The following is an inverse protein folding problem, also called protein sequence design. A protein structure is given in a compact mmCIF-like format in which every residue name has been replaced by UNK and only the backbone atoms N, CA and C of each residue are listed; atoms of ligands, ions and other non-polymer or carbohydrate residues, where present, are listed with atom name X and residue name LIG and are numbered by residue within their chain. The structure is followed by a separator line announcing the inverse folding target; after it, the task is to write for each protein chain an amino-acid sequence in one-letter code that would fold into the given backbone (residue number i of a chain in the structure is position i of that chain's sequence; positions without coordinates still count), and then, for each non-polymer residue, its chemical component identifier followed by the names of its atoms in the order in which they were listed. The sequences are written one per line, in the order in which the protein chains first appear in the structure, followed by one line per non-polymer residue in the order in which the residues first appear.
data_IF_612769227760
#
_entry.id   IF_612769227760
#
_cell.length_a   1.000
_cell.length_b   1.000
_cell.length_c   1.000
_cell.angle_alpha   90.00
_cell.angle_beta   90.00
_cell.angle_gamma   90.00
#
_symmetry.space_group_name_H-M   'P 1'
#
loop_
_entity.id
_entity.type
_entity.pdbx_description
1 polymer ?
#
# COMPACT_ATOMS: atom_id res chain seq x y z
N UNK A 1 0.72 -2.73 -16.31
CA UNK A 1 -0.24 -3.32 -15.76
C UNK A 1 0.38 -4.24 -14.64
N UNK A 2 1.53 -4.37 -14.26
CA UNK A 2 1.48 -5.23 -13.12
C UNK A 2 1.61 -4.36 -11.96
N UNK A 3 1.63 -2.82 -12.06
CA UNK A 3 1.14 -1.98 -10.82
C UNK A 3 -0.44 -2.02 -10.21
N UNK A 4 -0.98 -2.81 -11.15
CA UNK A 4 -2.52 -2.41 -10.96
C UNK A 4 -2.71 -4.12 -10.21
N UNK A 5 -2.46 -4.96 -10.77
CA UNK A 5 -2.12 -6.60 -10.09
C UNK A 5 -2.03 -6.41 -8.52
N UNK A 6 -0.51 -6.07 -8.76
CA UNK A 6 0.25 -6.04 -7.21
C UNK A 6 -0.87 -5.05 -5.93
N UNK A 7 -1.32 -4.13 -6.41
CA UNK A 7 -2.86 -3.21 -6.11
C UNK A 7 -3.75 -3.98 -5.56
N UNK A 8 -4.14 -4.71 -6.82
CA UNK A 8 -5.30 -5.79 -6.45
C UNK A 8 -5.06 -6.78 -5.58
N UNK A 9 -4.18 -7.46 -5.67
CA UNK A 9 -3.33 -8.41 -4.79
C UNK A 9 -3.33 -7.89 -3.09
N UNK A 10 -2.62 -6.89 -3.02
CA UNK A 10 -2.30 -6.46 -1.83
C UNK A 10 -3.74 -5.44 -1.06
N UNK A 11 -5.12 -5.61 -1.80
CA UNK A 11 -6.44 -4.65 -1.24
C UNK A 11 -6.81 -6.16 -0.78
N UNK A 12 -6.70 -7.33 -1.41
CA UNK A 12 -7.32 -9.13 -1.14
C UNK A 12 -6.76 -9.40 0.08
N UNK A 13 -5.36 -8.94 -0.06
CA UNK A 13 -4.68 -9.92 1.16
C UNK A 13 -4.67 -8.64 2.81
N UNK A 14 -5.56 -7.14 2.55
CA UNK A 14 -5.85 -6.50 3.46
C UNK A 14 -3.89 -5.70 3.83
N UNK A 15 -3.33 -5.81 2.84
CA UNK A 15 -1.72 -5.61 3.02
C UNK A 15 -1.25 -3.85 2.62
N UNK A 16 -2.74 -3.22 2.05
CA UNK A 16 -2.52 -1.64 1.89
C UNK A 16 -2.52 -0.75 2.66
N UNK A 17 -2.29 -1.55 3.87
CA UNK A 17 -2.15 -0.14 5.19
C UNK A 17 -0.36 -0.16 5.85
N UNK A 18 0.24 -1.29 5.33
CA UNK A 18 1.75 -1.35 5.72
C UNK A 18 2.46 -1.43 4.04
N UNK A 19 1.76 -1.73 3.28
CA UNK A 19 2.61 -1.69 2.08
C UNK A 19 2.19 -1.02 0.65
N UNK A 20 2.84 -0.23 -0.06
CA UNK A 20 2.99 0.63 -1.23
C UNK A 20 3.83 0.36 -2.27
N UNK A 21 3.23 0.18 -3.35
CA UNK A 21 4.11 -0.02 -4.48
C UNK A 21 4.59 1.24 -5.18
N UNK A 22 5.79 1.13 -5.37
CA UNK A 22 6.14 2.44 -6.13
C UNK A 22 7.29 1.95 -7.22
N UNK A 23 6.51 2.72 -8.22
CA UNK A 23 8.14 3.35 -9.56
C UNK A 23 9.39 3.45 -9.06
N UNK A 24 10.07 3.07 -9.18
CA UNK A 24 11.54 3.14 -9.06
C UNK A 24 12.40 3.71 -10.53
N UNK A 25 12.16 2.73 -11.72
CA UNK A 25 12.58 3.16 -12.66
C UNK A 25 11.28 2.74 -13.54
N UNK A 26 11.34 3.10 -15.26
CA UNK A 26 10.38 3.10 -16.38
C UNK A 26 9.48 1.25 -16.18
N UNK A 27 10.55 0.71 -15.58
CA UNK A 27 10.08 -1.10 -15.54
C UNK A 27 10.42 -1.73 -14.31
N UNK A 28 10.74 -1.17 -13.11
CA UNK A 28 11.27 -1.45 -11.80
C UNK A 28 9.89 -1.06 -11.11
N UNK A 29 9.24 -1.78 -10.07
CA UNK A 29 8.44 -1.77 -9.01
C UNK A 29 9.16 -2.58 -8.13
N UNK A 30 9.10 -1.21 -7.00
CA UNK A 30 9.46 -1.47 -5.52
C UNK A 30 8.05 -1.56 -4.41
N UNK A 31 8.09 -2.64 -3.66
CA UNK A 31 7.14 -2.48 -2.32
C UNK A 31 7.73 -2.03 -1.45
N UNK A 32 7.18 -0.83 -0.42
CA UNK A 32 7.96 0.10 0.52
C UNK A 32 6.93 0.26 1.61
N UNK A 33 7.69 -0.72 2.74
CA UNK A 33 6.42 -0.17 3.93
C UNK A 33 6.19 1.73 4.00
N UNK A 34 5.65 1.73 4.60
CA UNK A 34 4.77 3.14 5.29
C UNK A 34 5.67 3.33 6.77
N UNK A 35 6.73 4.15 6.85
CA UNK A 35 7.13 4.70 7.98
C UNK A 35 6.01 5.08 8.87
N UNK A 36 5.56 4.29 9.85
CA UNK A 36 4.61 4.67 10.76
C UNK A 36 5.27 5.62 11.85
N UNK A 37 5.54 6.26 11.67
CA UNK A 37 5.90 7.56 12.65
C UNK A 37 4.71 7.01 13.80
N UNK A 38 4.78 6.62 14.96
CA UNK A 38 3.11 5.99 15.64
C UNK A 38 2.90 7.51 15.95
N UNK A 39 1.45 7.27 15.79
CA UNK A 39 0.08 8.26 15.75
C UNK A 39 -0.63 7.58 15.71
N UNK A 40 -0.54 6.64 16.84
CA UNK A 40 -1.54 7.01 17.98
C UNK A 40 -2.37 8.07 17.70
N UNK A 41 -3.65 7.43 17.46
CA UNK A 41 -5.25 8.35 16.86
C UNK A 41 -5.65 8.54 15.63
N UNK A 42 -7.12 8.40 15.50
CA UNK A 42 -7.59 8.11 13.98
C UNK A 42 -7.49 7.82 12.94
N UNK A 43 -8.59 6.95 12.52
CA UNK A 43 -9.12 6.49 11.36
C UNK A 43 -10.21 5.20 11.81
N UNK A 44 -11.10 5.77 13.12
CA UNK A 44 -12.17 5.47 12.19
C UNK A 44 -12.88 5.91 11.25
N UNK A 45 -13.55 5.40 10.78
CA UNK A 45 -14.36 5.54 9.40
C UNK A 45 -13.45 5.37 7.99
N UNK A 46 -13.93 4.20 6.92
CA UNK A 46 -14.66 4.27 6.32
C UNK A 46 -14.72 2.87 5.76
N UNK A 47 -16.33 2.53 5.32
CA UNK A 47 -16.35 1.47 4.63
C UNK A 47 -18.05 0.40 4.85
N UNK A 48 -18.60 1.25 4.72
CA UNK A 48 -20.09 0.46 4.56
C UNK A 48 -19.88 0.17 3.19
#
# INVERSE_FOLDING_TARGET
YLKYLTKKYLKKNKLRDWLRVVSKDKDTYELRYFQITSQEDDDEEDAE
#
